data_IF_149702073355
#
_entry.id   IF_149702073355
#
_cell.length_a   1.000
_cell.length_b   1.000
_cell.length_c   1.000
_cell.angle_alpha   90.00
_cell.angle_beta   90.00
_cell.angle_gamma   90.00
#
_symmetry.space_group_name_H-M   'P 1'
#
loop_
_entity.id
_entity.type
_entity.pdbx_description
1 polymer ?
#
# COMPACT_ATOMS: atom_id res chain seq x y z
N UNK A 1 -4.23 7.12 7.71
CA UNK A 1 -4.95 5.98 9.13
C UNK A 1 -6.28 6.15 9.07
N UNK A 2 -6.63 5.82 7.67
CA UNK A 2 -8.61 5.44 7.43
C UNK A 2 -9.53 4.98 8.10
N UNK A 3 -8.72 3.84 8.71
CA UNK A 3 -9.95 2.47 9.44
C UNK A 3 -9.71 3.50 11.06
N UNK A 4 -9.30 4.43 11.47
CA UNK A 4 -9.29 5.57 12.46
C UNK A 4 -11.03 6.19 12.68
N UNK A 5 -10.43 6.42 11.31
CA UNK A 5 -12.39 7.49 11.15
C UNK A 5 -13.02 6.65 10.55
N UNK A 6 -13.00 5.45 10.19
CA UNK A 6 -13.70 4.47 9.62
C UNK A 6 -14.84 5.12 8.10
N UNK A 7 -13.11 6.14 7.19
CA UNK A 7 -13.87 6.67 6.43
C UNK A 7 -12.61 6.10 5.27
N UNK A 8 -13.05 5.40 4.37
CA UNK A 8 -12.30 4.87 3.00
C UNK A 8 -11.48 6.05 2.78
N UNK A 9 -10.63 6.43 2.04
CA UNK A 9 -9.32 6.74 1.81
C UNK A 9 -9.84 7.42 0.35
N UNK A 10 -11.35 6.98 -0.53
CA UNK A 10 -12.01 7.68 -1.54
C UNK A 10 -12.92 8.99 -0.87
N UNK A 11 -12.85 8.48 0.51
CA UNK A 11 -14.15 9.78 1.13
C UNK A 11 -13.27 11.34 0.79
N UNK A 12 -14.58 12.32 0.41
CA UNK A 12 -13.93 13.59 0.12
C UNK A 12 -13.37 14.39 0.73
N UNK A 13 -13.44 13.75 2.45
CA UNK A 13 -12.26 14.30 3.57
C UNK A 13 -10.98 14.36 3.16
N UNK A 14 -10.70 13.30 2.00
CA UNK A 14 -8.86 13.33 2.14
C UNK A 14 -8.67 13.48 0.82
N UNK A 15 -9.45 14.10 -0.09
CA UNK A 15 -9.17 15.03 -0.99
C UNK A 15 -7.97 15.99 -0.80
N UNK A 16 -8.79 16.98 0.09
CA UNK A 16 -7.49 18.00 -0.08
C UNK A 16 -6.48 17.34 0.80
N UNK A 17 -6.19 15.96 1.53
CA UNK A 17 -4.97 15.29 1.77
C UNK A 17 -4.01 15.14 0.56
N UNK A 18 -4.76 14.72 -0.11
CA UNK A 18 -4.47 13.81 -1.48
C UNK A 18 -3.52 14.39 -2.54
N UNK A 19 -4.30 16.00 -2.77
CA UNK A 19 -3.91 17.04 -3.56
C UNK A 19 -2.56 17.51 -2.51
N UNK A 20 -2.52 18.04 -1.64
CA UNK A 20 -1.30 18.55 -1.03
C UNK A 20 -0.33 17.61 -1.01
N UNK A 21 -0.34 16.10 -0.85
CA UNK A 21 0.57 15.00 -0.96
C UNK A 21 1.32 15.48 -2.17
N UNK A 22 0.25 15.61 -3.43
CA UNK A 22 0.81 16.18 -4.35
C UNK A 22 1.74 17.49 -4.96
N UNK A 23 1.25 18.07 -4.23
CA UNK A 23 1.93 19.36 -4.35
C UNK A 23 3.10 19.49 -3.63
N UNK A 24 3.12 18.81 -2.35
CA UNK A 24 4.74 18.86 -1.59
C UNK A 24 5.60 17.72 -2.28
N UNK A 25 5.21 16.81 -3.05
CA UNK A 25 5.52 15.55 -3.64
C UNK A 25 5.99 14.65 -2.49
N UNK A 26 5.41 14.48 -1.57
CA UNK A 26 5.41 13.60 -0.31
C UNK A 26 4.10 12.31 -0.67
N UNK A 27 4.52 11.19 -0.58
CA UNK A 27 4.01 9.78 -0.21
C UNK A 27 2.54 10.01 0.62
N UNK A 28 1.49 9.43 0.03
CA UNK A 28 0.77 8.89 1.08
C UNK A 28 0.77 7.26 1.11
N UNK A 29 0.81 7.43 2.66
CA UNK A 29 1.01 6.08 3.49
C UNK A 29 -0.54 5.54 4.13
N UNK A 30 -1.24 4.75 3.97
CA UNK A 30 -2.17 3.99 4.38
C UNK A 30 -2.11 2.61 4.52
N UNK A 31 -2.78 1.90 5.62
CA UNK A 31 -3.14 0.88 6.10
C UNK A 31 -3.71 -0.05 5.12
N UNK A 32 -3.43 -0.89 4.32
CA UNK A 32 -4.08 -2.11 3.75
C UNK A 32 -4.58 -3.46 3.96
N UNK A 33 -5.19 -4.23 3.71
CA UNK A 33 -5.64 -5.32 4.28
C UNK A 33 -6.35 -5.57 6.34
N UNK A 34 -6.45 -6.33 6.82
CA UNK A 34 -7.07 -6.38 8.06
C UNK A 34 -6.15 -5.20 8.60
N UNK A 35 -7.49 -4.67 9.67
CA UNK A 35 -7.31 -3.75 11.12
C UNK A 35 -6.84 -4.26 11.57
N UNK A 36 -5.13 -4.26 12.58
CA UNK A 36 -5.04 -4.89 13.50
C UNK A 36 -5.62 -4.45 14.93
N UNK A 37 -5.87 -3.30 15.31
CA UNK A 37 -6.71 -3.37 16.41
C UNK A 37 -8.02 -3.41 16.22
N UNK A 38 -9.31 -3.78 17.37
CA UNK A 38 -10.60 -4.15 16.99
C UNK A 38 -11.44 -3.41 16.39
N UNK A 39 -11.06 -3.14 14.82
CA UNK A 39 -11.89 -2.19 14.39
C UNK A 39 -11.77 -2.49 12.62
N UNK A 40 -13.06 -1.82 11.82
CA UNK A 40 -13.28 -2.67 11.05
C UNK A 40 -12.16 -2.61 9.73
N UNK A 41 -12.16 -3.60 9.14
CA UNK A 41 -10.94 -3.53 7.85
C UNK A 41 -11.68 -2.89 6.41
N UNK A 42 -13.10 -2.79 6.63
CA UNK A 42 -13.28 -2.15 4.98
C UNK A 42 -12.42 -1.02 4.43
N UNK A 43 -12.23 -0.09 5.39
CA UNK A 43 -11.15 1.34 4.61
C UNK A 43 -10.20 0.76 4.47
N UNK A 44 -9.53 -0.63 4.89
CA UNK A 44 -8.30 -0.68 3.97
C UNK A 44 -8.24 -1.95 2.73
N UNK A 45 -9.37 -1.93 2.33
CA UNK A 45 -9.28 -2.55 0.80
C UNK A 45 -8.65 -2.33 -0.14
N UNK A 46 -7.82 -2.96 -1.19
CA UNK A 46 -6.87 -2.69 -1.86
C UNK A 46 -7.91 -1.90 -3.01
N UNK A 47 -9.08 -2.99 -3.31
CA UNK A 47 -10.33 -2.96 -4.43
C UNK A 47 -11.33 -2.28 -3.67
N UNK A 48 -12.41 -1.20 -3.99
CA UNK A 48 -12.10 -0.54 -4.59
C UNK A 48 -10.77 0.95 -4.51
N UNK A 49 -10.98 0.59 -3.35
CA UNK A 49 -10.34 2.21 -2.20
C UNK A 49 -8.82 2.41 -2.88
N UNK A 50 -8.23 1.85 -2.82
CA UNK A 50 -6.43 2.16 -3.51
C UNK A 50 -6.87 2.50 -5.29
N UNK A 51 -7.44 1.51 -5.81
CA UNK A 51 -7.09 0.90 -6.92
C UNK A 51 -8.26 2.46 -7.51
N UNK A 52 -9.26 3.14 -6.90
CA UNK A 52 -10.06 4.61 -6.89
C UNK A 52 -8.87 5.71 -6.79
N UNK A 53 -8.29 6.01 -5.14
CA UNK A 53 -7.55 6.58 -5.16
C UNK A 53 -6.22 7.11 -6.86
N UNK A 54 -5.85 6.37 -6.79
CA UNK A 54 -4.75 5.85 -8.00
C UNK A 54 -5.21 6.58 -9.38
N UNK A 55 -6.64 6.35 -9.59
CA UNK A 55 -7.30 6.65 -10.27
C UNK A 55 -7.32 8.14 -10.91
N UNK A 56 -7.92 8.62 -9.16
CA UNK A 56 -7.94 10.01 -9.11
C UNK A 56 -6.95 11.43 -9.11
N UNK A 57 -6.06 10.43 -8.62
CA UNK A 57 -4.56 11.03 -8.62
C UNK A 57 -3.26 10.30 -8.91
N UNK A 58 -3.17 10.17 -10.29
CA UNK A 58 -2.28 9.21 -11.07
C UNK A 58 -0.77 9.80 -10.94
N UNK A 59 -0.56 10.68 -10.16
CA UNK A 59 1.01 12.03 -9.73
C UNK A 59 0.85 11.77 -8.40
N UNK A 60 0.24 10.85 -7.41
CA UNK A 60 0.35 10.72 -6.00
C UNK A 60 1.36 9.70 -6.20
N UNK A 61 2.30 9.28 -5.21
CA UNK A 61 3.18 8.43 -5.02
C UNK A 61 2.28 8.11 -3.39
N UNK A 62 1.31 6.70 -3.67
CA UNK A 62 0.71 5.83 -2.50
C UNK A 62 1.57 4.62 -2.04
N UNK A 63 1.53 4.84 -0.68
CA UNK A 63 2.41 3.57 -0.01
C UNK A 63 1.29 2.83 0.69
N UNK A 64 0.98 1.57 0.30
CA UNK A 64 0.11 0.70 0.83
C UNK A 64 0.94 -0.21 2.02
N UNK A 65 0.54 0.10 3.25
CA UNK A 65 0.88 -0.29 4.27
C UNK A 65 0.20 -1.54 4.79
N UNK A 66 1.13 -2.94 5.13
CA UNK A 66 0.95 -4.58 5.18
C UNK A 66 0.46 -4.86 3.55
N UNK A 67 0.42 -6.02 3.52
CA UNK A 67 0.50 -6.93 2.40
C UNK A 67 -0.67 -7.10 1.68
N UNK A 68 -1.89 -6.16 2.41
CA UNK A 68 -3.56 -6.24 1.85
C UNK A 68 -3.76 -7.75 2.11
N UNK A 69 -3.40 -8.52 3.60
CA UNK A 69 -3.94 -9.42 3.51
C UNK A 69 -5.22 -9.34 4.32
N UNK A 70 -6.39 -10.71 3.78
CA UNK A 70 -6.24 -11.62 3.31
C UNK A 70 -6.95 -11.29 1.85
N UNK A 71 -6.87 -10.13 1.33
CA UNK A 71 -6.94 -9.97 0.01
C UNK A 71 -5.85 -9.37 -0.77
N UNK A 72 -4.73 -10.30 -0.66
CA UNK A 72 -3.09 -10.11 -0.72
C UNK A 72 -3.16 -9.81 -2.67
N UNK A 73 -3.74 -11.12 -3.42
CA UNK A 73 -4.05 -11.19 -4.65
C UNK A 73 -4.49 -9.34 -4.98
N UNK A 74 -5.52 -8.41 -4.74
CA UNK A 74 -6.23 -7.82 -5.02
C UNK A 74 -4.78 -6.68 -4.81
N UNK A 75 -4.29 -6.35 -4.03
CA UNK A 75 -3.16 -5.75 -3.66
C UNK A 75 -2.01 -5.59 -4.59
N UNK A 76 -1.49 -7.17 -4.89
CA UNK A 76 -0.78 -7.16 -6.13
C UNK A 76 -1.33 -6.94 -7.75
N UNK A 77 -2.57 -6.82 -8.01
CA UNK A 77 -3.41 -6.40 -8.88
C UNK A 77 -3.65 -5.13 -8.98
N UNK A 78 -3.88 -4.50 -7.86
CA UNK A 78 -3.47 -2.79 -7.40
C UNK A 78 -2.64 -2.05 -8.35
N UNK A 79 -1.27 -3.01 -7.20
CA UNK A 79 0.13 -2.38 -7.57
C UNK A 79 0.78 -2.79 -8.62
N UNK A 80 0.06 -3.31 -9.63
CA UNK A 80 0.78 -3.90 -10.83
C UNK A 80 -0.08 -2.94 -12.05
N UNK A 81 -1.18 -2.75 -11.98
CA UNK A 81 -2.07 -2.07 -12.71
C UNK A 81 -1.40 -0.14 -12.30
N UNK A 82 -0.76 0.08 -11.60
CA UNK A 82 -0.88 1.13 -11.34
C UNK A 82 0.85 1.69 -11.06
N UNK A 83 1.39 2.56 -11.92
CA UNK A 83 2.38 2.89 -11.63
C UNK A 83 3.03 3.22 -10.20
N UNK A 84 2.39 4.56 -9.73
CA UNK A 84 2.63 5.14 -8.71
C UNK A 84 1.72 4.64 -7.29
N UNK A 85 1.39 3.04 -7.19
CA UNK A 85 1.08 2.14 -6.15
C UNK A 85 2.21 1.61 -5.81
N UNK A 86 2.35 1.23 -4.55
CA UNK A 86 3.61 0.59 -3.90
C UNK A 86 2.90 -0.49 -2.73
N UNK A 87 3.46 -1.52 -2.51
CA UNK A 87 3.58 -2.38 -1.22
C UNK A 87 4.29 -2.38 -0.02
N UNK A 88 4.13 -1.60 1.00
CA UNK A 88 4.81 -1.73 2.11
C UNK A 88 5.15 -3.29 2.98
N UNK A 89 6.09 -3.73 2.81
CA UNK A 89 5.73 -5.51 3.62
C UNK A 89 6.16 -5.41 5.18
N UNK A 90 6.27 -4.09 5.57
CA UNK A 90 7.31 -4.23 7.07
C UNK A 90 6.65 -4.84 8.08
N UNK A 91 5.06 -4.67 7.72
CA UNK A 91 4.22 -5.35 9.01
C UNK A 91 3.90 -7.27 9.04
N UNK A 92 4.63 -7.22 8.27
CA UNK A 92 4.83 -8.90 8.09
C UNK A 92 6.38 -9.46 8.09
N UNK A 93 6.72 -10.81 8.93
CA UNK A 93 8.11 -11.16 9.17
C UNK A 93 8.43 -11.71 7.45
N UNK A 94 9.23 -12.02 6.82
CA UNK A 94 8.83 -12.36 5.73
C UNK A 94 8.82 -13.47 5.37
N UNK A 95 9.16 -14.74 6.57
CA UNK A 95 8.75 -16.15 6.21
C UNK A 95 7.23 -16.08 6.20
N UNK A 96 5.92 -15.12 6.58
CA UNK A 96 4.55 -15.31 6.39
C UNK A 96 3.73 -14.45 5.41
N UNK A 97 5.18 -14.37 4.46
CA UNK A 97 4.67 -13.93 3.35
C UNK A 97 3.56 -14.80 2.25
N UNK A 98 2.78 -14.61 1.79
CA UNK A 98 1.96 -15.70 1.02
C UNK A 98 2.58 -16.13 -0.34
N UNK A 99 2.52 -16.81 -0.96
CA UNK A 99 3.52 -17.75 -1.95
C UNK A 99 3.37 -16.70 -3.57
N UNK A 100 2.35 -16.24 -3.11
CA UNK A 100 1.56 -15.13 -4.63
C UNK A 100 2.29 -14.00 -4.46
N UNK A 101 2.71 -13.40 -3.24
CA UNK A 101 3.48 -12.18 -2.83
C UNK A 101 4.83 -12.42 -3.23
N UNK A 102 5.19 -13.44 -2.80
CA UNK A 102 6.53 -13.89 -3.03
C UNK A 102 7.40 -14.05 -4.43
N UNK A 103 6.28 -14.49 -5.32
CA UNK A 103 6.36 -15.11 -6.39
C UNK A 103 6.13 -13.68 -7.21
N UNK A 104 5.59 -12.97 -7.19
CA UNK A 104 5.58 -10.83 -7.23
C UNK A 104 6.75 -10.58 -7.29
N UNK A 105 7.17 -10.36 -5.97
CA UNK A 105 8.34 -9.65 -5.58
C UNK A 105 9.61 -10.40 -6.30
N UNK A 106 9.42 -11.48 -6.71
CA UNK A 106 10.96 -12.21 -7.15
C UNK A 106 10.57 -11.70 -8.53
N UNK A 107 9.96 -11.23 -9.33
CA UNK A 107 9.06 -11.25 -10.40
C UNK A 107 9.69 -10.01 -11.29
N UNK A 108 8.20 -9.32 -11.62
CA UNK A 108 7.81 -8.17 -12.31
C UNK A 108 6.96 -7.19 -10.61
N UNK A 109 7.51 -7.88 -9.74
CA UNK A 109 6.67 -6.41 -8.86
C UNK A 109 8.00 -6.10 -7.87
N UNK A 110 9.46 -6.55 -8.68
CA UNK A 110 10.89 -6.15 -7.92
C UNK A 110 10.72 -4.89 -7.88
N UNK A 111 10.34 -3.56 -8.12
CA UNK A 111 9.83 -2.39 -7.96
C UNK A 111 8.93 -1.83 -7.22
N UNK A 112 8.09 -2.13 -7.22
CA UNK A 112 6.85 -2.16 -6.44
C UNK A 112 6.70 -2.34 -4.67
N UNK A 113 8.64 -2.40 -4.36
CA UNK A 113 8.53 -2.38 -2.62
C UNK A 113 9.47 -1.42 -2.55
N UNK A 114 9.29 -0.08 -2.94
CA UNK A 114 10.39 1.05 -3.24
C UNK A 114 11.32 1.60 -1.82
N UNK A 115 12.62 1.86 -2.22
CA UNK A 115 13.42 2.33 -1.62
C UNK A 115 13.19 3.56 -0.78
N UNK A 116 12.87 4.45 -1.41
CA UNK A 116 12.73 5.94 -1.98
C UNK A 116 11.59 6.30 -0.98
N UNK A 117 10.43 5.66 -0.77
CA UNK A 117 9.34 6.08 -0.27
C UNK A 117 9.75 5.14 1.63
N UNK A 118 10.40 4.36 1.72
CA UNK A 118 11.01 3.97 2.91
C UNK A 118 11.81 4.88 3.47
N UNK A 119 12.90 5.47 3.17
CA UNK A 119 13.41 6.40 4.28
C UNK A 119 12.89 7.00 4.97
N UNK A 120 11.48 7.95 4.70
CA UNK A 120 10.10 8.42 5.87
C UNK A 120 9.69 7.21 6.10
N UNK A 121 9.59 6.02 5.76
CA UNK A 121 9.03 4.98 6.67
C UNK A 121 9.38 3.34 6.84
N UNK A 122 10.57 3.39 7.48
CA UNK A 122 11.70 2.04 8.45
C UNK A 122 11.20 0.70 7.58
N UNK A 123 12.18 0.36 6.42
CA UNK A 123 12.40 -0.74 7.02
C UNK A 123 12.27 -2.08 6.58
N UNK A 124 11.86 -1.75 5.42
CA UNK A 124 10.88 -3.28 4.54
C UNK A 124 11.62 -4.86 4.75
N UNK A 125 10.58 -5.41 5.58
CA UNK A 125 11.79 -7.12 6.18
C UNK A 125 12.08 -7.84 4.43
N UNK A 126 11.18 -7.48 3.51
CA UNK A 126 11.60 -8.26 2.09
C UNK A 126 13.00 -7.82 1.38
N UNK A 127 13.62 -6.81 1.52
CA UNK A 127 15.07 -6.61 1.39
C UNK A 127 16.33 -7.86 2.19
N UNK A 128 16.16 -8.19 2.96
CA UNK A 128 16.77 -8.99 4.54
C UNK A 128 16.58 -10.35 3.61
N UNK A 129 15.81 -10.85 2.78
CA UNK A 129 15.50 -12.02 2.90
C UNK A 129 15.53 -12.49 1.22
N UNK A 130 15.05 -11.31 0.35
CA UNK A 130 15.11 -11.58 -1.39
C UNK A 130 16.25 -11.05 -1.71
N UNK A 131 17.32 -10.16 -1.09
CA UNK A 131 18.68 -9.83 -2.38
C UNK A 131 17.88 -9.07 -3.01
N UNK A 132 16.94 -8.29 -3.05
CA UNK A 132 16.58 -7.12 -3.86
C UNK A 132 17.31 -6.02 -4.04
#
# INVERSE_FOLDING_TARGET
MPWLWQLPPTDRLYYPLHAACVDLGIPFCTQVGHTGPLRPSETGRPIPCIDQVALDFPELTIVCGHIGCPRTTEMIAVADKHANVYIDTSAYTARRYPRELVDYLRGRGRGKVDEEATELFLSGNARRVFSL
#
